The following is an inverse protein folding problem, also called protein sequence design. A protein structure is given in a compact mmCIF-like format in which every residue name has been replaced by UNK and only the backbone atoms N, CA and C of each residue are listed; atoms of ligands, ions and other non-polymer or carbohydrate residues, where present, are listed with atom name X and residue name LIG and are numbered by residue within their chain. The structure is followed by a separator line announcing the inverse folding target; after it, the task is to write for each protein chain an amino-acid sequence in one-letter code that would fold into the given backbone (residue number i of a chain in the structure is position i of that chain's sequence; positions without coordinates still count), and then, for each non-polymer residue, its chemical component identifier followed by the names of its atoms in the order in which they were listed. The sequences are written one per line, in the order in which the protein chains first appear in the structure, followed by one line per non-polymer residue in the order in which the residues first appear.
data_IF_200567085918
#
_entry.id   IF_200567085918
#
_cell.length_a   1.000
_cell.length_b   1.000
_cell.length_c   1.000
_cell.angle_alpha   90.00
_cell.angle_beta   90.00
_cell.angle_gamma   90.00
#
_symmetry.space_group_name_H-M   'P 1'
#
loop_
_entity.id
_entity.type
_entity.pdbx_description
1 polymer ?
#
# COMPACT_ATOMS: atom_id res chain seq x y z
N UNK A 1 -32.32 27.44 -0.32
CA UNK A 1 -33.15 26.17 -1.41
C UNK A 1 -32.11 25.65 -1.55
N UNK A 2 -31.48 24.61 -0.73
CA UNK A 2 -30.21 23.67 -1.42
C UNK A 2 -30.87 22.70 -2.76
N UNK A 3 -29.62 23.23 -3.24
CA UNK A 3 -30.07 22.90 -5.07
C UNK A 3 -29.05 21.57 -4.84
N UNK A 4 -29.67 20.40 -5.35
CA UNK A 4 -29.39 19.16 -5.37
C UNK A 4 -28.07 19.18 -6.23
N UNK A 5 -26.92 18.24 -5.86
CA UNK A 5 -25.81 17.85 -6.42
C UNK A 5 -25.74 16.92 -7.52
N UNK A 6 -25.09 17.39 -8.48
CA UNK A 6 -25.43 15.90 -9.70
C UNK A 6 -24.32 15.94 -10.22
N UNK A 7 -23.69 14.58 -9.91
CA UNK A 7 -22.21 14.66 -10.41
C UNK A 7 -21.87 13.39 -11.08
N UNK A 8 -20.39 13.45 -11.94
CA UNK A 8 -20.18 11.68 -12.46
C UNK A 8 -18.65 11.83 -11.64
N UNK A 9 -18.52 10.42 -11.49
CA UNK A 9 -17.50 9.91 -10.44
C UNK A 9 -17.20 8.33 -11.12
N UNK A 10 -16.14 7.95 -11.21
CA UNK A 10 -15.55 6.76 -11.05
C UNK A 10 -15.18 5.68 -10.00
N UNK A 11 -15.57 4.87 -9.62
CA UNK A 11 -14.95 4.05 -8.52
C UNK A 11 -14.10 2.29 -8.99
N UNK A 12 -13.05 2.39 -8.62
CA UNK A 12 -12.22 1.55 -9.07
C UNK A 12 -11.36 0.29 -8.26
N UNK A 13 -11.98 -1.07 -8.43
CA UNK A 13 -11.79 -1.81 -7.73
C UNK A 13 -10.44 -2.84 -8.51
N UNK A 14 -9.43 -3.23 -7.59
CA UNK A 14 -8.11 -3.79 -7.97
C UNK A 14 -7.86 -4.88 -6.70
N UNK A 15 -7.90 -6.22 -7.51
CA UNK A 15 -7.23 -7.30 -6.20
C UNK A 15 -7.33 -8.58 -7.19
N UNK A 16 -7.23 -9.40 -6.18
CA UNK A 16 -7.15 -11.16 -7.00
C UNK A 16 -8.41 -11.89 -6.31
N UNK A 17 -9.10 -13.06 -6.77
CA UNK A 17 -9.15 -13.61 -8.23
C UNK A 17 -10.39 -12.32 -8.68
N UNK A 18 -10.00 -12.72 -10.15
CA UNK A 18 -10.94 -11.90 -11.03
C UNK A 18 -12.67 -11.85 -10.34
N UNK A 19 -13.47 -13.00 -10.19
CA UNK A 19 -14.36 -13.76 -9.70
C UNK A 19 -14.94 -12.38 -8.40
N UNK A 20 -13.88 -12.42 -8.07
CA UNK A 20 -14.04 -11.69 -6.45
C UNK A 20 -14.17 -10.20 -6.93
N UNK A 21 -13.38 -9.69 -7.80
CA UNK A 21 -13.10 -8.05 -8.56
C UNK A 21 -14.59 -7.75 -8.94
N UNK A 22 -15.03 -8.53 -10.03
CA UNK A 22 -16.48 -8.34 -10.48
C UNK A 22 -17.41 -8.17 -8.99
N UNK A 23 -17.79 -9.03 -8.44
CA UNK A 23 -18.99 -9.07 -7.77
C UNK A 23 -18.62 -7.80 -6.50
N UNK A 24 -17.32 -7.71 -6.24
CA UNK A 24 -17.05 -6.01 -5.02
C UNK A 24 -17.59 -5.23 -5.56
N UNK A 25 -17.06 -5.14 -7.04
CA UNK A 25 -17.69 -3.52 -7.53
C UNK A 25 -19.26 -3.58 -7.82
N UNK A 26 -19.97 -4.24 -7.54
CA UNK A 26 -20.95 -4.47 -8.17
C UNK A 26 -22.13 -4.15 -6.36
N UNK A 27 -21.33 -5.32 -5.25
CA UNK A 27 -21.90 -4.98 -4.06
C UNK A 27 -21.34 -3.66 -3.69
N UNK A 28 -20.71 -3.00 -3.61
CA UNK A 28 -19.98 -1.57 -3.69
C UNK A 28 -21.46 -0.60 -3.89
N UNK A 29 -21.62 -0.70 -5.46
CA UNK A 29 -22.33 0.04 -6.05
C UNK A 29 -23.94 -0.36 -5.79
N UNK A 30 -24.12 -1.72 -5.45
CA UNK A 30 -25.11 -1.66 -4.54
C UNK A 30 -25.88 -1.43 -2.69
N UNK A 31 -24.48 -0.92 -2.33
CA UNK A 31 -24.58 -0.46 -1.23
C UNK A 31 -24.65 1.08 -1.02
N UNK A 32 -24.35 1.39 -2.07
CA UNK A 32 -24.27 2.80 -2.51
C UNK A 32 -26.04 3.30 -2.96
N UNK A 33 -26.27 2.22 -3.86
CA UNK A 33 -27.97 2.99 -4.17
C UNK A 33 -28.99 2.29 -3.13
N UNK A 34 -28.49 1.14 -1.58
CA UNK A 34 -29.10 1.30 -0.46
C UNK A 34 -29.01 2.43 0.60
N UNK A 35 -28.22 3.12 0.27
CA UNK A 35 -27.88 4.71 1.01
C UNK A 35 -28.67 5.76 0.59
N UNK A 36 -29.82 5.97 1.84
CA UNK A 36 -30.99 7.17 0.85
C UNK A 36 -30.57 8.32 1.03
N UNK A 37 -29.27 8.77 1.45
CA UNK A 37 -28.22 10.28 1.07
C UNK A 37 -27.83 10.42 -0.28
N UNK A 38 -27.73 9.12 -1.42
CA UNK A 38 -27.13 9.43 -2.72
C UNK A 38 -28.48 8.93 -3.50
N UNK A 39 -28.68 9.14 -4.73
CA UNK A 39 -29.65 8.54 -5.77
C UNK A 39 -28.53 8.33 -6.81
N UNK A 40 -28.20 7.14 -7.06
CA UNK A 40 -27.77 6.80 -8.38
C UNK A 40 -28.65 6.24 -9.16
N UNK A 41 -27.89 7.71 -10.46
CA UNK A 41 -28.66 7.61 -11.80
C UNK A 41 -28.79 6.86 -12.87
N UNK A 42 -27.53 6.89 -13.01
CA UNK A 42 -27.11 5.74 -14.36
C UNK A 42 -25.50 5.27 -13.73
N UNK A 43 -25.42 3.61 -14.01
CA UNK A 43 -24.31 3.09 -13.87
C UNK A 43 -24.26 2.21 -14.85
N UNK A 44 -22.61 2.36 -15.46
CA UNK A 44 -22.03 1.90 -16.10
C UNK A 44 -20.62 1.31 -15.59
N UNK A 45 -20.99 -0.59 -15.94
CA UNK A 45 -19.22 -1.25 -15.33
C UNK A 45 -18.49 -1.43 -16.90
N UNK A 46 -17.10 -1.31 -16.21
CA UNK A 46 -15.93 -1.84 -17.71
C UNK A 46 -15.93 -2.83 -17.56
N UNK A 47 -15.04 -3.42 -18.63
CA UNK A 47 -15.11 -5.11 -18.11
C UNK A 47 -13.71 -5.23 -17.73
N UNK A 48 -13.60 -6.13 -16.98
CA UNK A 48 -12.54 -6.52 -16.04
C UNK A 48 -11.11 -7.07 -16.54
N UNK A 49 -10.13 -5.83 -16.90
CA UNK A 49 -8.73 -6.49 -17.33
C UNK A 49 -8.12 -6.52 -16.41
N UNK A 50 -7.02 -7.54 -17.03
CA UNK A 50 -5.33 -8.02 -16.08
C UNK A 50 -4.77 -6.92 -16.56
N UNK A 51 -3.92 -6.36 -15.41
CA UNK A 51 -2.86 -5.08 -15.48
C UNK A 51 -1.84 -6.31 -15.87
N UNK A 52 -0.69 -5.45 -16.98
CA UNK A 52 -0.04 -5.91 -17.28
C UNK A 52 1.29 -6.56 -17.05
N UNK A 53 1.59 -5.74 -15.67
CA UNK A 53 2.92 -5.86 -15.03
C UNK A 53 2.87 -6.49 -13.61
N UNK A 54 1.36 -6.60 -13.22
CA UNK A 54 1.26 -7.79 -11.81
C UNK A 54 0.05 -8.64 -12.50
N UNK A 55 -0.47 -9.79 -11.73
CA UNK A 55 -1.66 -10.51 -11.60
C UNK A 55 -2.89 -10.00 -11.40
N UNK A 56 -2.56 -8.99 -11.04
CA UNK A 56 -3.68 -8.70 -10.98
C UNK A 56 -4.80 -8.34 -11.62
N UNK A 57 -6.34 -7.86 -11.39
CA UNK A 57 -7.68 -7.88 -12.17
C UNK A 57 -7.86 -6.41 -11.89
N UNK A 58 -8.33 -5.60 -12.75
CA UNK A 58 -8.94 -4.20 -12.22
C UNK A 58 -10.27 -4.36 -12.92
N UNK A 59 -11.48 -3.18 -12.64
CA UNK A 59 -12.28 -2.55 -12.81
C UNK A 59 -13.13 -1.57 -12.49
N UNK A 60 -13.84 -0.81 -12.89
CA UNK A 60 -14.16 0.61 -12.88
C UNK A 60 -15.66 0.53 -13.02
N UNK A 61 -16.45 1.09 -11.87
CA UNK A 61 -17.96 1.67 -12.50
C UNK A 61 -17.79 3.51 -12.37
N UNK A 62 -18.46 3.80 -13.41
CA UNK A 62 -18.99 5.13 -13.91
C UNK A 62 -20.63 5.22 -12.81
N UNK A 63 -20.17 6.22 -12.54
CA UNK A 63 -21.67 6.48 -11.86
C UNK A 63 -22.03 7.87 -12.19
N UNK A 64 -23.55 7.80 -12.43
CA UNK A 64 -23.74 9.52 -12.61
C UNK A 64 -25.03 9.56 -10.92
N UNK A 65 -23.98 10.37 -9.83
CA UNK A 65 -25.31 10.44 -8.66
C UNK A 65 -25.70 11.69 -8.19
N UNK A 66 -27.04 11.56 -7.51
CA UNK A 66 -27.23 12.78 -7.01
C UNK A 66 -26.89 13.30 -5.62
N UNK A 67 -26.72 13.94 -5.06
CA UNK A 67 -26.37 14.22 -3.63
C UNK A 67 -27.61 15.68 -3.07
N UNK A 68 -27.82 15.46 -2.12
CA UNK A 68 -28.60 16.84 -1.36
C UNK A 68 -27.80 18.05 -1.24
N UNK A 69 -26.44 17.65 -0.59
CA UNK A 69 -25.21 19.08 -0.34
C UNK A 69 -24.10 18.69 -0.81
N UNK A 70 -23.37 20.12 -0.21
CA UNK A 70 -21.89 19.49 -0.65
C UNK A 70 -21.32 18.86 0.56
N UNK A 71 -22.08 18.97 1.24
CA UNK A 71 -21.67 18.20 2.93
C UNK A 71 -21.67 16.81 2.27
N UNK A 72 -23.09 16.40 1.44
CA UNK A 72 -23.01 14.78 1.22
C UNK A 72 -21.69 14.31 0.35
N UNK A 73 -21.67 15.28 -1.01
CA UNK A 73 -20.73 14.93 -1.89
C UNK A 73 -19.07 14.96 -1.06
N UNK A 74 -19.31 15.88 -0.34
CA UNK A 74 -17.97 15.87 0.64
C UNK A 74 -17.75 14.47 1.13
N UNK A 75 -18.49 14.16 1.65
CA UNK A 75 -18.49 12.75 2.92
C UNK A 75 -18.30 11.45 1.73
N UNK A 76 -19.23 11.59 0.53
CA UNK A 76 -19.09 10.63 -0.83
C UNK A 76 -17.68 10.65 -1.03
N UNK A 77 -16.57 11.30 -0.98
CA UNK A 77 -15.25 11.69 -1.11
C UNK A 77 -14.81 10.31 0.02
N UNK A 78 -14.77 10.92 0.66
CA UNK A 78 -14.09 10.12 1.78
C UNK A 78 -14.37 8.90 2.31
N UNK A 79 -16.35 8.62 1.87
CA UNK A 79 -16.38 6.83 2.25
C UNK A 79 -16.38 6.44 1.37
N UNK A 80 -16.12 6.63 -0.19
CA UNK A 80 -16.45 6.04 -1.22
C UNK A 80 -15.33 6.21 -2.09
N UNK A 81 -14.26 7.45 -1.84
CA UNK A 81 -13.07 7.18 -2.31
C UNK A 81 -12.41 7.12 -3.90
N UNK A 82 -13.60 7.93 -4.60
CA UNK A 82 -14.01 7.56 -6.07
C UNK A 82 -12.01 8.26 -6.55
N UNK A 83 -11.83 8.02 -8.11
CA UNK A 83 -10.70 7.91 -8.35
C UNK A 83 -10.94 9.26 -9.41
N UNK A 84 -12.35 9.58 -9.37
CA UNK A 84 -12.04 10.62 -9.92
C UNK A 84 -13.99 11.47 -9.71
N UNK A 85 -13.84 13.03 -9.70
CA UNK A 85 -15.57 13.06 -9.43
C UNK A 85 -15.73 14.58 -10.46
N UNK A 86 -16.78 15.20 -11.18
CA UNK A 86 -16.88 16.00 -11.95
C UNK A 86 -18.34 15.97 -11.48
N UNK A 87 -18.32 17.58 -11.23
CA UNK A 87 -19.75 18.21 -11.05
C UNK A 87 -20.09 18.49 -12.05
N UNK A 88 -21.54 18.07 -12.01
CA UNK A 88 -22.39 18.48 -13.69
C UNK A 88 -23.27 19.30 -13.24
N UNK A 89 -23.93 19.65 -12.59
CA UNK A 89 -25.16 20.79 -11.37
C UNK A 89 -24.54 20.77 -9.94
N UNK A 90 -24.90 21.94 -9.65
CA UNK A 90 -25.23 23.29 -10.04
C UNK A 90 -23.44 23.86 -10.77
N UNK A 91 -24.13 24.76 -11.61
CA UNK A 91 -23.05 25.68 -12.04
C UNK A 91 -21.80 26.35 -11.21
N UNK A 92 -22.48 26.56 -10.06
CA UNK A 92 -21.63 27.84 -8.53
C UNK A 92 -22.44 26.98 -7.51
N UNK A 93 -21.45 26.24 -6.66
CA UNK A 93 -21.46 26.06 -5.15
C UNK A 93 -20.76 26.76 -5.03
N UNK A 94 -22.28 27.45 -3.63
CA UNK A 94 -21.80 28.58 -2.89
C UNK A 94 -21.15 27.56 -1.07
N UNK A 95 -20.05 27.88 -0.76
CA UNK A 95 -19.38 27.43 0.15
C UNK A 95 -19.81 28.93 1.55
N UNK A 96 -20.43 27.86 2.96
CA UNK A 96 -19.78 29.02 3.77
C UNK A 96 -18.41 29.08 4.77
N UNK A 97 -17.96 29.85 5.48
CA UNK A 97 -16.62 29.42 6.11
C UNK A 97 -17.10 28.46 6.68
N UNK A 98 -17.90 27.89 7.64
CA UNK A 98 -18.13 27.35 8.41
C UNK A 98 -17.94 25.46 7.65
N UNK A 99 -18.37 25.40 6.51
CA UNK A 99 -18.34 24.05 5.36
C UNK A 99 -17.38 23.99 4.89
N UNK A 100 -16.55 24.82 4.59
CA UNK A 100 -15.01 24.64 4.08
C UNK A 100 -14.08 24.51 5.43
N UNK A 101 -14.41 24.88 6.20
CA UNK A 101 -13.70 24.66 7.95
C UNK A 101 -13.25 23.35 8.19
N UNK A 102 -14.94 22.52 7.98
CA UNK A 102 -15.24 21.49 8.45
C UNK A 102 -14.31 20.40 6.97
N UNK A 103 -14.79 20.72 6.20
CA UNK A 103 -14.24 20.18 4.59
C UNK A 103 -12.68 20.04 5.11
N UNK A 104 -12.05 21.25 5.18
CA UNK A 104 -10.13 21.44 5.49
C UNK A 104 -10.12 20.75 6.68
N UNK A 105 -10.71 20.76 7.72
CA UNK A 105 -10.50 19.72 8.82
C UNK A 105 -10.58 18.36 8.85
N UNK A 106 -11.73 17.89 8.28
CA UNK A 106 -11.43 15.98 7.76
C UNK A 106 -10.99 15.80 6.62
N UNK A 107 -10.34 17.00 5.59
CA UNK A 107 -9.41 16.26 4.98
C UNK A 107 -8.18 16.46 5.11
N UNK A 108 -7.29 17.31 6.41
CA UNK A 108 -6.37 17.08 7.25
C UNK A 108 -6.31 16.18 8.15
N UNK A 109 -7.22 15.75 9.15
CA UNK A 109 -7.66 14.90 9.78
C UNK A 109 -7.19 13.33 9.32
N UNK A 110 -7.50 13.17 7.68
CA UNK A 110 -7.41 11.54 6.84
C UNK A 110 -5.95 11.62 6.54
N UNK A 111 -5.83 13.26 5.90
CA UNK A 111 -4.43 13.23 5.30
C UNK A 111 -2.85 13.21 6.23
N UNK A 112 -3.42 13.17 8.02
CA UNK A 112 -3.12 13.07 8.83
C UNK A 112 -2.67 11.62 9.38
N UNK A 113 -4.15 10.96 9.34
CA UNK A 113 -3.84 9.15 9.76
C UNK A 113 -3.12 8.82 8.60
N UNK A 114 -2.95 8.94 7.38
CA UNK A 114 -2.18 8.48 5.94
C UNK A 114 -0.99 8.38 6.62
N UNK A 115 -0.66 9.95 7.01
CA UNK A 115 0.72 9.94 7.37
C UNK A 115 1.27 9.02 8.22
N UNK A 116 0.02 8.95 9.59
CA UNK A 116 0.61 8.33 10.63
C UNK A 116 1.26 6.57 10.10
N UNK A 117 -0.19 5.94 9.66
CA UNK A 117 0.11 4.35 9.13
C UNK A 117 1.18 4.44 8.03
N UNK A 118 1.92 5.44 7.33
CA UNK A 118 2.98 5.31 6.56
C UNK A 118 4.14 5.33 7.38
N UNK A 119 4.18 5.98 8.32
CA UNK A 119 5.33 6.20 9.52
C UNK A 119 5.70 5.01 10.48
N UNK A 120 4.48 4.44 10.80
CA UNK A 120 4.38 3.35 11.50
C UNK A 120 4.70 2.34 11.07
N UNK A 121 4.65 1.91 9.82
CA UNK A 121 5.13 0.68 8.67
C UNK A 121 6.10 0.94 8.56
N UNK A 122 6.66 2.10 8.35
CA UNK A 122 7.93 2.32 7.71
C UNK A 122 8.99 1.98 8.80
N UNK A 123 8.64 2.21 10.46
CA UNK A 123 9.07 2.10 11.44
C UNK A 123 9.39 0.94 11.73
N UNK A 124 8.56 -0.12 11.14
CA UNK A 124 8.31 -1.54 12.04
C UNK A 124 8.84 -2.33 10.58
N UNK A 125 8.57 -1.71 9.35
CA UNK A 125 9.69 -1.90 8.46
C UNK A 125 11.31 -2.12 8.63
N UNK A 126 11.76 -1.17 9.11
CA UNK A 126 13.39 -0.43 9.48
C UNK A 126 13.63 -1.50 10.48
N UNK A 127 13.20 -1.43 11.38
CA UNK A 127 13.21 -2.31 13.06
C UNK A 127 13.07 -4.09 12.10
N UNK A 128 12.18 -4.36 11.22
CA UNK A 128 12.55 -5.96 10.78
C UNK A 128 13.48 -5.89 10.30
N UNK A 129 13.81 -5.54 9.34
CA UNK A 129 15.45 -5.12 8.44
C UNK A 129 16.75 -5.03 9.51
N UNK A 130 16.68 -4.69 10.66
CA UNK A 130 17.96 -4.43 11.34
C UNK A 130 17.52 -6.29 12.47
N UNK A 131 16.49 -5.87 13.09
CA UNK A 131 16.91 -7.36 13.61
C UNK A 131 16.90 -8.36 12.72
N UNK A 132 16.33 -8.70 11.42
CA UNK A 132 16.63 -9.73 10.38
C UNK A 132 18.16 -9.78 9.91
N UNK A 133 18.94 -8.61 9.44
CA UNK A 133 20.34 -8.04 9.23
C UNK A 133 21.19 -9.13 10.59
N UNK A 134 20.44 -8.39 11.68
CA UNK A 134 21.71 -9.07 12.74
C UNK A 134 21.34 -10.56 13.20
N UNK A 135 20.16 -11.26 13.08
CA UNK A 135 20.31 -12.48 12.65
C UNK A 135 20.73 -13.51 11.60
N UNK A 136 20.84 -12.72 11.19
CA UNK A 136 21.37 -13.58 9.43
C UNK A 136 23.17 -13.23 9.65
N UNK A 137 23.33 -12.19 10.35
CA UNK A 137 25.10 -12.06 10.66
C UNK A 137 25.28 -13.24 11.79
N UNK A 138 24.53 -13.22 12.68
CA UNK A 138 24.50 -14.44 13.64
C UNK A 138 24.83 -15.73 13.43
N UNK A 139 23.75 -16.05 12.23
CA UNK A 139 23.50 -17.50 12.08
C UNK A 139 24.74 -17.80 11.08
N UNK A 140 25.57 -16.74 9.66
CA UNK A 140 26.93 -16.73 9.73
C UNK A 140 27.74 -17.35 10.51
N UNK A 141 27.68 -16.33 11.63
CA UNK A 141 28.89 -16.77 12.50
C UNK A 141 28.77 -18.57 12.81
N UNK A 142 27.18 -18.45 13.34
CA UNK A 142 27.25 -20.12 13.89
C UNK A 142 27.62 -21.21 13.22
N UNK A 143 27.49 -20.92 11.87
CA UNK A 143 27.68 -21.69 10.70
C UNK A 143 29.13 -21.69 10.21
N UNK A 144 29.71 -20.80 10.28
CA UNK A 144 31.23 -20.45 10.24
C UNK A 144 32.22 -20.95 11.74
N UNK A 145 31.78 -21.53 12.81
CA UNK A 145 32.21 -21.97 14.13
C UNK A 145 32.22 -23.40 13.56
N UNK A 146 31.04 -24.20 12.84
CA UNK A 146 30.93 -25.46 12.80
C UNK A 146 32.04 -26.00 11.95
N UNK A 147 32.28 -25.38 10.95
CA UNK A 147 33.06 -24.96 9.73
C UNK A 147 32.99 -24.15 8.38
N UNK A 148 34.47 -24.20 8.10
CA UNK A 148 34.60 -23.36 7.10
C UNK A 148 33.69 -23.26 6.02
N UNK A 149 32.94 -22.49 5.19
CA UNK A 149 32.33 -22.20 4.23
C UNK A 149 33.28 -21.27 2.89
N UNK A 150 32.46 -21.70 1.67
CA UNK A 150 32.46 -20.85 0.52
C UNK A 150 31.15 -20.23 0.68
N UNK A 151 31.53 -18.60 -0.29
CA UNK A 151 29.65 -17.78 -0.61
C UNK A 151 28.68 -19.28 -0.93
N UNK A 152 28.81 -19.25 -1.74
CA UNK A 152 27.84 -20.54 -2.54
C UNK A 152 27.37 -21.47 -1.43
N UNK A 153 28.24 -21.97 -0.42
CA UNK A 153 27.56 -22.77 0.66
C UNK A 153 26.82 -21.98 1.75
N UNK A 154 27.17 -20.89 1.93
CA UNK A 154 26.31 -19.97 3.20
C UNK A 154 25.14 -19.29 2.37
N UNK A 155 25.40 -19.21 0.46
CA UNK A 155 24.20 -18.95 0.16
C UNK A 155 23.01 -20.00 0.11
N UNK A 156 23.45 -21.35 -0.09
CA UNK A 156 22.38 -22.44 0.27
C UNK A 156 22.13 -22.97 1.23
N UNK A 157 22.77 -22.47 2.35
CA UNK A 157 22.42 -22.69 4.08
C UNK A 157 21.45 -21.35 4.78
N UNK A 158 21.70 -20.06 3.75
CA UNK A 158 21.28 -18.69 4.33
C UNK A 158 19.72 -18.71 3.26
N UNK A 159 19.69 -19.45 2.08
CA UNK A 159 19.04 -18.70 1.49
C UNK A 159 18.99 -17.20 1.14
N UNK A 160 19.84 -16.74 1.62
CA UNK A 160 20.01 -15.54 0.93
C UNK A 160 20.71 -15.40 -0.66
N UNK A 161 19.77 -14.24 -1.59
CA UNK A 161 20.14 -14.56 -2.80
C UNK A 161 22.11 -13.87 -3.16
N UNK A 162 22.74 -14.32 -3.56
CA UNK A 162 24.11 -14.33 -3.56
C UNK A 162 24.87 -12.79 -3.64
N UNK A 163 23.96 -11.74 -4.52
CA UNK A 163 24.53 -10.31 -4.58
C UNK A 163 24.40 -9.87 -3.16
N UNK A 164 23.11 -10.21 -2.32
CA UNK A 164 22.67 -9.73 -0.63
C UNK A 164 23.59 -10.33 -0.11
N UNK A 165 23.88 -11.65 -0.18
CA UNK A 165 24.56 -12.03 1.05
C UNK A 165 26.64 -11.47 1.29
N UNK A 166 26.84 -11.39 -0.21
CA UNK A 166 28.14 -10.22 -0.22
C UNK A 166 28.34 -9.14 0.67
N UNK A 167 27.19 -8.20 0.67
CA UNK A 167 27.05 -7.29 1.43
C UNK A 167 27.39 -7.60 2.84
N UNK A 168 26.55 -8.65 3.80
CA UNK A 168 26.84 -9.07 4.97
C UNK A 168 27.78 -9.78 5.05
N UNK A 169 28.48 -10.34 3.85
CA UNK A 169 29.75 -10.74 4.63
C UNK A 169 30.79 -9.90 4.62
N UNK A 170 30.78 -8.79 3.86
CA UNK A 170 31.84 -7.50 3.35
C UNK A 170 31.86 -7.07 4.94
N UNK A 171 30.48 -6.58 6.01
CA UNK A 171 30.23 -6.22 6.73
C UNK A 171 30.64 -7.04 7.99
N UNK A 172 30.95 -8.65 7.95
CA UNK A 172 31.49 -9.00 8.99
C UNK A 172 32.91 -9.13 8.95
N UNK A 173 33.56 -8.94 7.68
CA UNK A 173 34.66 -9.01 7.59
C UNK A 173 35.18 -7.54 7.92
N UNK A 174 34.32 -6.23 7.74
CA UNK A 174 34.67 -5.39 8.30
C UNK A 174 34.23 -5.01 9.99
N UNK A 175 33.43 -5.62 10.00
CA UNK A 175 33.06 -5.73 11.68
C UNK A 175 34.49 -6.84 12.36
N UNK A 176 35.74 -6.98 11.80
CA UNK A 176 36.12 -8.01 12.03
C UNK A 176 35.68 -9.06 12.89
N UNK A 177 34.53 -9.98 12.46
CA UNK A 177 33.97 -11.24 12.69
C UNK A 177 34.29 -12.16 12.19
N UNK A 178 34.61 -12.45 11.02
CA UNK A 178 35.29 -13.34 9.77
C UNK A 178 36.53 -13.12 8.92
N UNK A 179 37.05 -13.62 8.01
CA UNK A 179 38.21 -13.41 7.67
C UNK A 179 37.53 -14.43 6.52
N UNK A 180 38.76 -14.25 5.14
CA UNK A 180 38.21 -14.68 4.00
C UNK A 180 39.58 -15.03 3.34
N UNK A 181 40.20 -16.29 3.00
CA UNK A 181 41.32 -16.37 1.93
C UNK A 181 40.95 -17.80 1.23
N UNK A 182 41.37 -17.44 0.36
CA UNK A 182 41.49 -18.72 -0.78
C UNK A 182 39.75 -19.16 -1.10
N UNK A 183 38.93 -17.84 -1.25
CA UNK A 183 37.57 -18.40 -1.37
C UNK A 183 36.63 -18.76 -0.36
N UNK A 184 37.65 -19.35 0.65
CA UNK A 184 36.72 -19.61 2.24
C UNK A 184 36.75 -18.89 2.81
N UNK A 185 35.50 -18.63 3.65
CA UNK A 185 35.06 -17.56 5.07
C UNK A 185 35.13 -18.35 6.14
N UNK A 186 36.11 -18.29 6.91
CA UNK A 186 36.21 -18.58 8.28
C UNK A 186 36.11 -17.65 9.71
N UNK A 187 35.90 -17.40 10.69
CA UNK A 187 35.99 -16.69 11.59
C UNK A 187 37.42 -16.37 12.44
N UNK A 188 37.37 -15.27 12.66
CA UNK A 188 38.24 -14.42 13.17
C UNK A 188 38.87 -15.39 14.67
N UNK A 189 39.95 -15.19 15.31
CA UNK A 189 39.60 -15.78 16.57
C UNK A 189 39.71 -14.50 17.62
N UNK A 190 39.00 -14.83 18.75
CA UNK A 190 38.87 -14.02 19.40
C UNK A 190 39.72 -12.90 20.23
N UNK A 191 40.08 -11.80 20.10
CA UNK A 191 40.77 -10.87 20.18
C UNK A 191 40.56 -10.88 21.75
N UNK A 192 41.72 -11.23 22.76
CA UNK A 192 41.57 -11.34 24.49
C UNK A 192 41.83 -10.05 24.76
#
# INVERSE_FOLDING_TARGET
MEKNIMFRTVIEVVGKPKEHIEKSIRDYVQKLKEDTTYEVLEEDFAEIKKQDDQELWATFAELEVKASSIQDLVAFCFEYMPSIIEVLEPKQINFTDSTISEFLNDLQSKLHQVDMVAKHVKMENDMLKKNMSALLKNYIVVLLRQRNLTGDQLNKLTGVAQDKLEDFLDQLIDDGRIDLKEGIYFLTKPTK
#
